data_IF_882524515816
#
_entry.id   IF_882524515816
#
_cell.length_a   1.000
_cell.length_b   1.000
_cell.length_c   1.000
_cell.angle_alpha   90.00
_cell.angle_beta   90.00
_cell.angle_gamma   90.00
#
_symmetry.space_group_name_H-M   'P 1'
#
loop_
_entity.id
_entity.type
_entity.pdbx_description
1 polymer ?
#
# COMPACT_ATOMS: atom_id res chain seq x y z
N UNK A 1 -20.73 -4.86 -20.46
CA UNK A 1 -21.45 -3.60 -20.21
C UNK A 1 -20.92 -3.08 -21.23
N UNK A 2 -22.30 -2.80 -21.62
CA UNK A 2 -22.47 -1.61 -22.96
C UNK A 2 -21.90 -0.68 -22.65
N UNK A 3 -21.12 0.23 -23.23
CA UNK A 3 -20.45 1.80 -23.08
C UNK A 3 -21.46 2.28 -24.18
N UNK A 4 -21.73 3.89 -23.70
CA UNK A 4 -22.41 4.81 -24.19
C UNK A 4 -21.53 5.58 -24.97
N UNK A 5 -21.68 6.15 -26.61
CA UNK A 5 -20.52 6.76 -27.43
C UNK A 5 -19.45 7.56 -26.70
N UNK A 6 -20.18 8.11 -25.67
CA UNK A 6 -19.03 9.20 -24.99
C UNK A 6 -18.00 8.22 -24.29
N UNK A 7 -18.39 7.19 -23.52
CA UNK A 7 -17.58 6.31 -22.50
C UNK A 7 -16.56 5.41 -23.46
N UNK A 8 -16.94 5.37 -24.86
CA UNK A 8 -16.31 4.63 -25.64
C UNK A 8 -14.95 5.97 -26.17
N UNK A 9 -15.49 6.48 -26.35
CA UNK A 9 -14.59 8.12 -26.70
C UNK A 9 -13.86 8.28 -25.52
N UNK A 10 -13.72 8.95 -24.74
CA UNK A 10 -12.73 8.97 -23.56
C UNK A 10 -12.08 7.40 -23.32
N UNK A 11 -12.43 6.18 -23.48
CA UNK A 11 -11.69 5.03 -23.12
C UNK A 11 -10.30 4.84 -24.59
N UNK A 12 -11.36 5.13 -25.54
CA UNK A 12 -10.33 5.12 -26.62
C UNK A 12 -9.05 6.54 -26.42
N UNK A 13 -9.37 7.73 -26.09
CA UNK A 13 -8.14 8.59 -25.67
C UNK A 13 -7.13 8.15 -24.90
N UNK A 14 -7.88 7.70 -23.67
CA UNK A 14 -7.09 7.19 -22.57
C UNK A 14 -6.36 6.25 -22.86
N UNK A 15 -6.94 5.26 -23.68
CA UNK A 15 -6.02 3.80 -24.35
C UNK A 15 -4.51 4.64 -25.34
N UNK A 16 -5.39 5.32 -26.13
CA UNK A 16 -4.39 5.79 -27.19
C UNK A 16 -3.05 6.69 -26.84
N UNK A 17 -2.91 7.32 -25.22
CA UNK A 17 -1.91 8.13 -25.10
C UNK A 17 -1.13 7.57 -23.81
N UNK A 18 -2.35 6.45 -23.07
CA UNK A 18 -1.44 5.74 -21.79
C UNK A 18 -0.88 4.39 -22.05
N UNK A 19 0.70 4.32 -21.66
CA UNK A 19 0.79 2.58 -21.17
C UNK A 19 -0.39 2.11 -19.55
N UNK A 20 -0.30 0.96 -20.07
CA UNK A 20 -1.23 0.15 -18.63
C UNK A 20 0.28 -0.07 -18.27
N UNK A 21 -0.07 0.16 -16.45
CA UNK A 21 0.95 0.20 -15.74
C UNK A 21 1.74 -1.26 -15.12
N UNK A 22 1.10 -2.29 -15.72
CA UNK A 22 1.71 -3.70 -15.97
C UNK A 22 3.35 -3.16 -16.65
N UNK A 23 3.39 -2.42 -17.55
CA UNK A 23 4.10 -2.19 -18.89
C UNK A 23 5.46 -0.87 -17.96
N UNK A 24 4.49 -0.40 -17.18
CA UNK A 24 5.36 0.72 -16.81
C UNK A 24 6.90 -0.10 -15.76
N UNK A 25 7.79 0.47 -15.65
CA UNK A 25 8.86 -0.43 -14.87
C UNK A 25 8.45 0.48 -13.38
N UNK A 26 7.46 -0.35 -12.74
CA UNK A 26 6.97 -0.34 -11.09
C UNK A 26 6.92 -1.63 -10.63
N UNK A 27 7.14 -1.16 -9.31
CA UNK A 27 6.73 -2.76 -8.64
C UNK A 27 5.61 -2.63 -7.52
N UNK A 28 4.84 -3.41 -7.64
CA UNK A 28 3.37 -3.26 -6.64
C UNK A 28 3.68 -4.35 -5.98
N UNK A 29 3.82 -3.98 -4.91
CA UNK A 29 3.86 -5.05 -3.12
C UNK A 29 2.98 -4.85 -2.28
N UNK A 30 1.88 -5.98 -1.49
CA UNK A 30 1.38 -5.76 -0.66
C UNK A 30 1.84 -5.66 0.45
N UNK A 31 1.47 -5.12 1.41
CA UNK A 31 1.66 -4.66 2.77
C UNK A 31 1.66 -6.11 3.76
N UNK A 32 2.17 -5.98 4.87
CA UNK A 32 1.98 -7.28 5.70
C UNK A 32 1.31 -7.97 5.94
N UNK A 33 1.30 -9.30 6.58
CA UNK A 33 0.40 -10.35 7.24
C UNK A 33 0.64 -10.13 8.44
N UNK A 34 0.80 -10.00 9.87
CA UNK A 34 0.99 -10.35 11.34
C UNK A 34 0.50 -11.36 11.54
N UNK A 35 -0.76 -12.58 10.48
CA UNK A 35 -1.36 -13.48 11.74
C UNK A 35 -1.84 -13.38 12.72
N UNK A 36 -1.69 -12.19 13.63
CA UNK A 36 -2.94 -11.81 14.86
C UNK A 36 -2.42 -10.00 15.38
N UNK A 37 -3.03 -9.21 14.94
CA UNK A 37 -2.90 -7.95 14.85
C UNK A 37 -2.91 -7.37 16.31
N UNK A 38 -3.59 -7.69 17.22
CA UNK A 38 -3.26 -7.53 18.46
C UNK A 38 -1.94 -6.99 19.33
N UNK A 39 -1.22 -8.61 18.83
CA UNK A 39 0.02 -8.60 19.62
C UNK A 39 1.21 -8.00 18.80
N UNK A 40 1.00 -8.15 17.18
CA UNK A 40 2.32 -7.24 16.77
C UNK A 40 1.67 -5.69 16.31
N UNK A 41 0.66 -5.13 16.66
CA UNK A 41 0.07 -3.65 16.25
C UNK A 41 -0.45 -3.10 17.30
N UNK A 42 0.26 -2.27 18.09
CA UNK A 42 0.63 -1.98 18.98
C UNK A 42 0.02 -0.35 18.69
N UNK A 43 -0.80 0.29 19.48
CA UNK A 43 -0.90 2.08 19.98
C UNK A 43 0.29 2.79 20.69
N UNK A 44 0.26 4.14 20.36
CA UNK A 44 1.52 5.08 20.94
C UNK A 44 1.64 4.62 22.54
N UNK A 45 0.95 4.50 23.47
CA UNK A 45 0.44 4.05 24.86
C UNK A 45 2.14 2.88 25.09
N UNK A 46 1.51 2.24 24.11
CA UNK A 46 1.76 0.68 24.45
C UNK A 46 3.81 1.10 24.14
N UNK A 47 4.02 1.01 22.65
CA UNK A 47 4.96 1.78 22.07
C UNK A 47 5.82 2.44 23.33
N UNK A 48 5.27 3.71 23.53
CA UNK A 48 6.07 4.47 24.82
C UNK A 48 6.53 3.91 25.92
N UNK A 49 5.45 2.92 27.03
CA UNK A 49 5.66 2.32 27.69
C UNK A 49 6.71 0.88 27.72
N UNK A 50 6.75 0.04 26.23
CA UNK A 50 7.98 -0.63 25.90
C UNK A 50 8.97 0.01 25.66
N UNK A 51 9.10 0.87 24.96
CA UNK A 51 10.75 1.91 24.49
C UNK A 51 11.60 2.68 25.78
N UNK A 52 10.36 2.80 27.04
CA UNK A 52 10.42 3.60 28.01
C UNK A 52 11.04 2.53 28.81
N UNK A 53 10.62 1.01 28.90
CA UNK A 53 11.23 -0.01 29.55
C UNK A 53 12.05 -0.45 29.31
N UNK A 54 12.58 -0.41 27.88
CA UNK A 54 14.21 -1.12 27.03
C UNK A 54 14.04 0.09 26.23
N UNK A 55 15.01 0.84 25.96
CA UNK A 55 14.87 1.91 24.56
C UNK A 55 15.29 1.17 23.45
N UNK A 56 16.12 -0.15 23.73
CA UNK A 56 16.55 -0.74 22.24
C UNK A 56 15.53 -0.92 21.57
N UNK A 57 14.09 -1.20 22.03
CA UNK A 57 12.77 -1.83 21.78
C UNK A 57 12.61 -1.05 20.21
N UNK A 58 13.05 0.57 20.23
CA UNK A 58 12.63 1.23 19.35
C UNK A 58 13.53 0.98 18.11
N UNK A 59 14.70 0.13 17.64
CA UNK A 59 14.85 -0.28 16.77
C UNK A 59 13.86 -1.25 16.06
N UNK A 60 13.30 -1.72 16.72
CA UNK A 60 12.20 -2.87 15.94
C UNK A 60 10.55 -2.06 15.89
N UNK A 61 10.49 -1.42 16.25
CA UNK A 61 8.76 -0.61 16.63
C UNK A 61 8.96 0.17 15.19
N UNK A 62 8.05 0.17 14.53
CA UNK A 62 7.83 0.96 12.95
C UNK A 62 6.65 1.49 12.83
N UNK A 63 6.35 2.93 12.65
CA UNK A 63 5.03 3.38 12.23
C UNK A 63 4.40 2.78 11.19
N UNK A 64 2.87 2.11 11.30
CA UNK A 64 2.16 1.41 10.43
C UNK A 64 0.92 1.71 9.89
N UNK A 65 0.68 2.17 8.52
CA UNK A 65 -0.89 2.57 7.92
C UNK A 65 -1.33 1.30 7.41
N UNK A 66 -2.91 1.31 7.67
CA UNK A 66 -3.88 0.67 6.77
C UNK A 66 -4.55 0.95 5.81
N UNK A 67 -5.44 0.28 5.39
CA UNK A 67 -5.85 1.05 4.09
C UNK A 67 -6.86 1.87 4.42
N UNK A 68 -7.45 2.03 5.55
CA UNK A 68 -8.66 3.27 5.98
C UNK A 68 -7.48 4.13 6.48
N UNK A 69 -6.37 4.20 6.89
CA UNK A 69 -5.35 5.21 6.98
C UNK A 69 -5.14 6.34 5.55
N UNK A 70 -5.25 5.89 4.40
CA UNK A 70 -4.83 6.32 3.02
C UNK A 70 -5.99 7.14 2.93
N UNK A 71 -5.42 8.32 2.16
CA UNK A 71 -6.54 9.03 1.64
C UNK A 71 -5.95 9.36 -0.10
N UNK A 72 -6.62 10.76 -0.45
CA UNK A 72 -6.36 11.35 -1.58
C UNK A 72 -5.09 12.35 -1.44
N UNK A 73 -4.26 11.52 -1.71
CA UNK A 73 -2.99 12.35 -1.65
C UNK A 73 -1.89 12.58 -0.12
N UNK A 74 -2.56 11.90 0.34
CA UNK A 74 -2.38 12.33 1.85
C UNK A 74 -2.76 11.20 3.05
N UNK A 75 -2.42 10.94 4.25
CA UNK A 75 -2.58 9.55 4.89
C UNK A 75 -2.78 10.26 6.27
N UNK A 76 -3.95 9.68 7.02
CA UNK A 76 -4.07 9.81 8.82
C UNK A 76 -3.47 9.05 9.54
N UNK A 77 -1.93 9.57 9.65
CA UNK A 77 -1.50 8.72 10.44
C UNK A 77 -2.39 8.58 12.12
N UNK A 78 -2.59 6.91 12.77
CA UNK A 78 -3.42 7.16 13.31
C UNK A 78 -2.49 6.63 14.41
N UNK A 79 -1.60 6.83 14.82
CA UNK A 79 -0.60 6.64 15.92
C UNK A 79 -0.58 5.14 16.66
N UNK A 80 -0.68 4.29 15.38
CA UNK A 80 -0.25 2.98 15.22
C UNK A 80 1.19 2.75 15.17
N UNK A 81 1.49 1.38 15.31
CA UNK A 81 3.36 1.14 15.43
C UNK A 81 3.17 -0.54 15.20
N UNK A 82 3.89 -0.92 14.66
CA UNK A 82 3.94 -2.20 14.07
C UNK A 82 5.37 -2.56 14.32
N UNK A 83 5.67 -4.19 15.84
CA UNK A 83 6.68 -4.65 16.19
C UNK A 83 7.19 -5.53 15.20
N UNK A 84 8.25 -5.16 14.25
CA UNK A 84 8.98 -5.25 13.07
C UNK A 84 9.49 -6.41 13.51
N UNK A 85 9.37 -7.66 14.13
CA UNK A 85 10.18 -8.88 14.32
C UNK A 85 10.44 -10.03 12.77
N UNK A 86 11.52 -9.84 12.38
CA UNK A 86 11.54 -10.04 10.63
C UNK A 86 12.23 -11.32 10.66
N UNK A 87 12.77 -12.22 9.52
CA UNK A 87 13.14 -13.42 9.61
C UNK A 87 14.71 -12.86 8.38
N UNK A 88 15.52 -13.48 8.14
CA UNK A 88 16.54 -13.05 7.58
C UNK A 88 16.02 -12.46 6.33
N UNK A 89 16.71 -11.48 5.61
CA UNK A 89 16.59 -11.26 4.35
C UNK A 89 17.43 -10.46 3.39
N UNK A 90 17.85 -10.84 2.31
CA UNK A 90 18.75 -9.98 1.48
C UNK A 90 17.86 -8.43 0.76
N UNK A 91 18.88 -7.57 0.96
CA UNK A 91 18.47 -6.30 -0.09
C UNK A 91 18.44 -6.06 -1.55
N UNK A 92 18.31 -5.15 -1.97
CA UNK A 92 17.86 -5.01 -3.57
C UNK A 92 19.64 -5.09 -3.36
N UNK A 93 20.81 -4.53 -2.69
CA UNK A 93 22.26 -4.28 -3.11
C UNK A 93 22.88 -6.13 -2.73
N UNK A 94 21.86 -7.02 -2.32
CA UNK A 94 22.57 -7.95 -1.56
C UNK A 94 22.97 -8.45 -0.26
N UNK A 95 22.52 -7.28 0.09
CA UNK A 95 23.13 -7.18 1.68
C UNK A 95 21.94 -8.32 2.68
N UNK A 96 22.67 -8.81 3.32
CA UNK A 96 22.33 -9.72 4.29
C UNK A 96 21.91 -9.06 5.64
N UNK A 97 20.40 -9.06 5.96
CA UNK A 97 20.52 -8.37 7.16
C UNK A 97 19.57 -9.95 8.24
N UNK A 98 20.01 -9.82 9.23
CA UNK A 98 19.96 -11.11 10.10
C UNK A 98 18.47 -11.03 10.43
N UNK A 99 18.05 -11.98 10.60
CA UNK A 99 16.89 -12.02 11.43
C UNK A 99 16.92 -11.75 12.65
N UNK A 100 15.80 -11.02 13.58
CA UNK A 100 15.39 -10.52 14.67
C UNK A 100 15.42 -11.53 15.52
N UNK A 101 16.56 -12.15 16.54
CA UNK A 101 16.19 -12.93 17.77
C UNK A 101 15.22 -11.83 18.65
N UNK A 102 14.46 -12.61 19.23
CA UNK A 102 13.24 -12.08 20.11
C UNK A 102 14.20 -11.83 21.63
N UNK A 103 15.17 -12.46 21.59
CA UNK A 103 15.58 -12.74 23.09
C UNK A 103 16.51 -11.41 23.12
N UNK A 104 16.87 -10.51 22.19
CA UNK A 104 17.76 -9.35 22.11
C UNK A 104 17.08 -8.25 22.33
N UNK A 105 15.30 -8.27 22.61
CA UNK A 105 14.93 -8.01 22.89
C UNK A 105 13.30 -8.11 24.38
N UNK A 106 14.26 -8.15 25.29
CA UNK A 106 13.32 -9.14 26.11
C UNK A 106 11.90 -8.75 26.64
N UNK A 107 11.64 -6.64 26.36
CA UNK A 107 10.43 -6.18 26.54
C UNK A 107 9.88 -6.50 26.19
N UNK A 108 10.27 -6.51 24.58
CA UNK A 108 9.20 -7.26 23.11
C UNK A 108 8.57 -8.50 23.33
N UNK A 109 9.51 -9.25 23.80
CA UNK A 109 9.04 -10.52 23.89
C UNK A 109 8.55 -10.79 25.53
N UNK A 110 8.24 -10.12 26.24
CA UNK A 110 7.17 -10.32 27.61
C UNK A 110 6.07 -10.01 26.94
N UNK A 111 5.81 -8.93 25.76
CA UNK A 111 4.55 -8.40 25.36
C UNK A 111 4.11 -9.41 24.22
N UNK A 112 5.12 -10.08 23.70
CA UNK A 112 4.34 -11.34 23.03
C UNK A 112 4.02 -12.61 23.28
N UNK A 113 4.47 -12.73 24.76
CA UNK A 113 4.65 -13.95 25.65
C UNK A 113 3.13 -13.45 25.64
N UNK A 114 2.29 -12.63 26.22
CA UNK A 114 1.46 -12.31 26.63
C UNK A 114 0.02 -12.99 25.76
N UNK A 115 0.77 -12.82 24.48
CA UNK A 115 -0.26 -13.10 23.40
C UNK A 115 0.31 -14.84 22.52
N UNK A 116 1.03 -15.53 23.66
CA UNK A 116 1.75 -16.84 22.93
C UNK A 116 0.57 -17.61 22.73
N UNK A 117 -0.68 -17.95 23.29
CA UNK A 117 -1.47 -18.75 22.90
C UNK A 117 -2.14 -18.72 21.58
N UNK A 118 -2.13 -17.48 20.96
CA UNK A 118 -2.58 -17.25 19.70
C UNK A 118 -1.27 -16.96 18.87
N UNK A 119 -0.36 -16.20 19.12
CA UNK A 119 1.09 -16.18 17.80
C UNK A 119 1.34 -17.64 17.62
N UNK A 120 1.44 -18.49 18.72
CA UNK A 120 2.39 -19.83 18.31
C UNK A 120 1.34 -20.49 17.20
N UNK A 121 0.00 -20.29 17.68
CA UNK A 121 -0.65 -20.99 16.12
C UNK A 121 -1.12 -20.46 14.89
N UNK A 122 -0.52 -19.03 14.73
CA UNK A 122 -0.12 -18.57 13.62
C UNK A 122 0.39 -19.50 12.29
N UNK A 123 -0.57 -19.09 11.39
CA UNK A 123 -0.26 -20.11 10.28
C UNK A 123 0.73 -19.16 9.39
N UNK A 124 0.31 -17.48 9.55
CA UNK A 124 1.56 -16.52 8.80
C UNK A 124 2.28 -16.25 10.34
N UNK A 125 3.52 -16.95 10.00
CA UNK A 125 4.92 -16.61 10.82
C UNK A 125 5.96 -16.73 10.15
N UNK A 126 6.94 -16.41 10.72
CA UNK A 126 8.71 -16.43 10.78
C UNK A 126 8.76 -17.81 11.28
N UNK A 127 9.80 -17.93 11.08
CA UNK A 127 10.67 -19.29 11.50
C UNK A 127 10.45 -19.50 13.20
N UNK A 128 10.15 -18.70 14.00
CA UNK A 128 9.48 -18.49 15.22
C UNK A 128 8.41 -17.82 15.31
N UNK A 129 7.22 -18.48 16.35
CA UNK A 129 6.69 -17.43 16.36
C UNK A 129 6.41 -16.27 16.57
N UNK A 130 7.53 -16.13 16.95
CA UNK A 130 7.88 -14.16 17.36
C UNK A 130 8.23 -13.22 16.37
N UNK A 131 8.21 -14.10 14.83
CA UNK A 131 8.96 -13.75 13.62
C UNK A 131 7.69 -13.68 12.64
N UNK A 132 7.32 -12.02 12.10
CA UNK A 132 6.42 -11.85 11.03
C UNK A 132 6.54 -12.79 10.50
N UNK A 133 5.78 -13.17 8.97
CA UNK A 133 6.13 -14.24 8.06
C UNK A 133 7.09 -13.65 6.76
N UNK A 134 7.95 -14.27 6.12
CA UNK A 134 8.78 -14.16 5.20
C UNK A 134 8.47 -13.19 4.50
N UNK A 135 9.04 -11.92 4.30
CA UNK A 135 8.64 -11.27 3.04
C UNK A 135 9.74 -10.71 1.82
N UNK A 136 9.84 -10.79 0.94
CA UNK A 136 10.80 -10.83 -0.13
C UNK A 136 11.07 -9.31 -0.40
N UNK A 137 10.75 -8.30 -0.45
CA UNK A 137 10.57 -7.12 -0.37
C UNK A 137 10.50 -6.19 1.12
N UNK A 138 11.29 -6.74 1.98
CA UNK A 138 11.26 -5.86 3.38
C UNK A 138 12.20 -5.00 3.08
N UNK A 139 12.87 -4.28 2.28
CA UNK A 139 13.63 -3.45 2.22
C UNK A 139 12.60 -2.25 1.06
N UNK A 140 11.70 -2.64 0.27
CA UNK A 140 11.29 -1.54 0.01
C UNK A 140 10.37 -0.93 0.87
N UNK A 141 10.09 -1.06 1.68
CA UNK A 141 9.38 0.04 2.83
C UNK A 141 9.95 0.73 2.90
N UNK A 142 10.90 0.91 3.16
CA UNK A 142 11.97 2.26 3.77
C UNK A 142 12.37 3.08 1.82
N UNK A 143 12.05 2.49 0.97
CA UNK A 143 12.16 3.39 -0.16
C UNK A 143 11.04 4.21 -0.72
N UNK A 144 10.98 5.62 -1.08
CA UNK A 144 9.82 6.59 -1.48
C UNK A 144 8.94 5.27 -2.13
N UNK A 145 7.61 5.71 -2.21
CA UNK A 145 6.50 4.69 -2.14
C UNK A 145 5.12 5.59 -2.51
N UNK A 146 4.70 5.25 -2.97
CA UNK A 146 2.78 5.43 -3.63
C UNK A 146 2.43 4.05 -2.50
N UNK A 147 1.62 5.06 -1.57
CA UNK A 147 0.56 3.91 -0.82
C UNK A 147 -0.77 3.90 -0.78
N UNK A 148 -1.16 2.45 -1.52
CA UNK A 148 -2.85 2.30 -1.50
C UNK A 148 -3.79 2.04 -0.67
N UNK A 149 -4.88 1.72 -0.49
CA UNK A 149 -6.00 1.50 0.31
C UNK A 149 -6.59 0.19 -0.72
N UNK A 150 -6.23 -1.62 0.03
CA UNK A 150 -6.98 -2.49 -1.48
C UNK A 150 -8.83 -2.19 -1.13
N UNK A 151 -9.12 -1.75 -0.93
CA UNK A 151 -10.75 -1.52 -0.50
C UNK A 151 -10.58 0.18 -0.94
N UNK A 152 -11.14 0.63 -2.13
CA UNK A 152 -11.21 2.07 -2.56
C UNK A 152 -12.65 2.74 -1.73
N UNK A 153 -12.78 3.81 -1.23
CA UNK A 153 -14.14 4.15 -0.95
C UNK A 153 -14.65 4.93 -2.30
N UNK A 154 -15.57 5.39 -2.65
CA UNK A 154 -15.67 6.55 -4.01
C UNK A 154 -14.63 7.48 -4.56
N UNK A 155 -13.44 7.60 -3.55
CA UNK A 155 -12.51 8.24 -4.24
C UNK A 155 -11.12 7.35 -4.56
N UNK A 156 -10.17 8.15 -5.20
CA UNK A 156 -8.94 7.28 -5.29
C UNK A 156 -8.20 7.73 -3.75
N UNK A 157 -7.77 6.73 -3.32
CA UNK A 157 -7.21 6.32 -1.78
C UNK A 157 -5.33 6.08 -2.59
N UNK A 158 -4.66 6.77 -3.03
CA UNK A 158 -3.33 7.13 -3.30
C UNK A 158 -2.77 8.43 -2.42
N UNK A 159 -1.66 8.01 -1.79
CA UNK A 159 -0.84 8.85 -1.00
C UNK A 159 0.57 8.44 -1.16
N UNK A 160 1.58 10.00 -1.34
CA UNK A 160 2.97 9.46 -1.26
C UNK A 160 3.40 9.33 0.08
N UNK A 161 4.03 8.19 0.42
CA UNK A 161 4.89 7.64 1.68
C UNK A 161 6.31 8.80 1.84
N UNK A 162 6.74 9.61 2.40
CA UNK A 162 8.07 10.00 2.75
C UNK A 162 8.26 9.81 4.49
N UNK A 163 7.64 8.62 5.06
CA UNK A 163 7.72 8.60 6.02
C UNK A 163 8.45 7.19 6.38
N UNK A 164 8.47 6.24 5.34
CA UNK A 164 9.23 5.11 5.51
C UNK A 164 7.86 4.16 6.53
N UNK A 165 6.61 4.81 6.12
CA UNK A 165 5.69 3.61 6.84
C UNK A 165 5.97 1.88 6.67
N UNK A 166 5.65 1.09 7.49
CA UNK A 166 5.38 -0.05 7.10
C UNK A 166 3.65 -0.09 6.69
N UNK A 167 3.19 -1.16 6.52
CA UNK A 167 2.28 -1.11 6.07
C UNK A 167 1.05 -2.72 6.13
N UNK A 168 -0.03 -2.41 6.85
CA UNK A 168 -0.87 -3.97 7.00
C UNK A 168 -0.99 -4.53 5.34
N UNK A 169 -1.85 -5.53 5.62
CA UNK A 169 -2.44 -6.62 4.05
C UNK A 169 -3.56 -5.80 3.70
N UNK A 170 -3.95 -4.76 4.10
CA UNK A 170 -5.30 -4.08 4.09
C UNK A 170 -4.99 -2.59 3.13
N UNK A 171 -3.59 -2.37 2.80
CA UNK A 171 -2.84 -1.86 1.83
C UNK A 171 -2.33 -2.44 0.65
N UNK A 172 -1.57 -1.38 -0.23
CA UNK A 172 0.04 -1.80 -1.20
C UNK A 172 0.53 -0.54 -1.40
N UNK A 173 1.77 -1.28 -2.01
CA UNK A 173 2.60 0.15 -2.08
C UNK A 173 3.13 -0.07 -3.93
N UNK A 174 3.31 0.85 -4.50
CA UNK A 174 3.84 1.32 -5.17
C UNK A 174 5.58 1.69 -5.98
N UNK A 175 6.28 1.29 -6.30
CA UNK A 175 7.86 1.60 -6.41
C UNK A 175 8.07 1.65 -7.59
N UNK A 176 8.77 2.61 -8.30
CA UNK A 176 9.68 3.06 -8.98
C UNK A 176 9.75 4.58 -9.51
N UNK A 177 10.25 5.15 -10.28
CA UNK A 177 10.42 6.54 -10.81
C UNK A 177 9.45 7.23 -11.00
N UNK A 178 8.96 8.59 -10.86
CA UNK A 178 8.55 9.40 -11.34
C UNK A 178 6.95 9.24 -10.55
N UNK A 179 7.19 8.77 -9.12
CA UNK A 179 6.19 8.80 -8.36
C UNK A 179 4.97 9.56 -8.22
N UNK A 180 5.67 10.90 -8.26
CA UNK A 180 4.92 12.38 -7.69
C UNK A 180 3.77 12.32 -8.73
N UNK A 181 4.58 12.23 -10.14
CA UNK A 181 3.99 12.36 -11.26
C UNK A 181 2.67 11.49 -11.76
N UNK A 182 2.90 10.08 -11.40
CA UNK A 182 2.02 8.92 -11.49
C UNK A 182 1.16 8.98 -9.88
N UNK A 183 0.77 9.86 -9.25
CA UNK A 183 0.44 9.88 -8.31
C UNK A 183 -1.10 11.09 -8.65
N UNK A 184 -0.57 11.88 -9.61
CA UNK A 184 -0.73 12.94 -9.72
C UNK A 184 -2.32 12.19 -11.04
N UNK A 185 -1.91 11.49 -11.65
CA UNK A 185 -2.13 10.91 -12.78
C UNK A 185 -3.88 9.87 -11.92
N UNK A 186 -3.15 8.99 -11.10
CA UNK A 186 -4.10 7.76 -10.34
C UNK A 186 -5.16 8.82 -9.88
N UNK A 187 -4.83 10.01 -9.05
CA UNK A 187 -5.56 10.58 -7.80
C UNK A 187 -6.51 11.72 -9.37
N UNK A 188 -6.59 11.88 -10.51
CA UNK A 188 -6.88 12.91 -11.55
C UNK A 188 -8.38 12.56 -11.52
N UNK A 189 -9.40 13.16 -11.76
CA UNK A 189 -10.68 12.48 -12.29
C UNK A 189 -11.15 12.13 -13.48
N UNK A 190 -9.96 12.05 -14.40
CA UNK A 190 -10.13 11.54 -15.82
C UNK A 190 -9.64 10.02 -15.58
N UNK A 191 -8.70 9.69 -14.61
CA UNK A 191 -7.70 8.33 -14.85
C UNK A 191 -9.00 7.43 -13.56
N UNK A 192 -9.25 8.14 -12.63
CA UNK A 192 -10.44 7.93 -11.66
C UNK A 192 -11.38 7.59 -12.21
N UNK A 193 -11.85 8.31 -13.24
CA UNK A 193 -13.34 7.89 -13.86
C UNK A 193 -13.09 6.58 -14.88
N UNK A 194 -11.51 6.55 -15.61
CA UNK A 194 -11.34 5.73 -16.03
C UNK A 194 -11.49 4.11 -15.78
N UNK A 195 -10.46 4.45 -14.46
CA UNK A 195 -10.64 3.32 -13.70
C UNK A 195 -11.59 2.65 -12.90
N UNK A 196 -12.36 3.07 -12.14
CA UNK A 196 -13.88 3.23 -11.70
C UNK A 196 -14.94 2.26 -12.86
N UNK A 197 -14.84 2.73 -14.29
CA UNK A 197 -15.85 3.05 -15.04
C UNK A 197 -15.69 1.31 -16.10
N UNK A 198 -14.05 1.39 -16.24
CA UNK A 198 -13.62 0.41 -17.79
C UNK A 198 -12.53 -0.47 -17.08
N UNK A 199 -12.16 -0.45 -15.35
CA UNK A 199 -11.08 -1.62 -15.48
C UNK A 199 -11.22 -2.00 -13.94
N UNK A 200 -12.04 -1.35 -13.08
CA UNK A 200 -12.58 -2.30 -11.99
C UNK A 200 -13.86 -3.20 -12.50
N UNK A 201 -13.48 -4.15 -11.38
CA UNK A 201 -14.43 -5.43 -11.41
C UNK A 201 -14.04 -6.76 -11.05
N UNK A 202 -15.02 -7.77 -11.13
CA UNK A 202 -14.87 -8.79 -10.98
C UNK A 202 -14.76 -9.38 -9.22
N UNK A 203 -15.06 -8.34 -8.40
CA UNK A 203 -14.11 -8.83 -6.93
C UNK A 203 -15.27 -8.31 -5.95
N UNK A 204 -15.20 -8.20 -4.43
CA UNK A 204 -15.80 -7.11 -3.43
C UNK A 204 -15.96 -5.98 -4.23
N UNK A 205 -17.20 -5.26 -3.86
CA UNK A 205 -17.49 -3.93 -4.37
C UNK A 205 -16.72 -2.71 -4.04
N UNK A 206 -15.76 -2.38 -4.76
CA UNK A 206 -14.80 -1.42 -4.61
C UNK A 206 -13.36 -1.99 -4.44
N UNK A 207 -13.15 -3.28 -4.50
CA UNK A 207 -11.75 -3.66 -3.96
C UNK A 207 -10.45 -3.32 -5.27
N UNK A 208 -10.01 -2.43 -5.16
CA UNK A 208 -8.68 -2.49 -6.21
C UNK A 208 -8.22 -3.86 -5.95
N UNK A 209 -8.20 -4.99 -7.39
CA UNK A 209 -7.59 -6.13 -7.78
C UNK A 209 -6.43 -5.23 -8.26
N UNK A 210 -5.47 -5.82 -8.03
CA UNK A 210 -3.86 -5.47 -8.73
C UNK A 210 -4.15 -5.46 -10.32
N UNK A 211 -4.40 -6.69 -10.95
CA UNK A 211 -4.49 -6.86 -12.45
C UNK A 211 -5.64 -5.82 -12.60
N UNK A 212 -6.26 -5.43 -12.38
CA UNK A 212 -7.20 -4.41 -12.55
C UNK A 212 -6.70 -3.09 -12.85
N UNK A 213 -6.02 -2.26 -11.77
CA UNK A 213 -4.81 -1.54 -11.51
C UNK A 213 -3.95 -1.45 -12.83
N UNK A 214 -3.21 -2.52 -13.06
CA UNK A 214 -2.36 -3.04 -13.80
C UNK A 214 -2.57 -2.62 -15.04
N UNK A 215 -3.40 -2.78 -15.20
CA UNK A 215 -4.17 -2.95 -16.57
C UNK A 215 -4.73 -1.22 -17.66
N UNK A 216 -4.59 -0.53 -16.10
CA UNK A 216 -4.87 1.10 -15.89
C UNK A 216 -4.05 1.67 -17.47
N UNK A 217 -4.19 2.26 -18.41
CA UNK A 217 -3.12 3.03 -19.19
C UNK A 217 -3.48 4.38 -18.51
N UNK A 218 -1.87 4.90 -17.98
CA UNK A 218 -1.42 5.68 -17.68
C UNK A 218 -0.46 6.22 -18.50
N UNK A 219 -0.55 8.01 -18.95
CA UNK A 219 0.50 8.19 -19.81
C UNK A 219 2.32 8.75 -18.83
N UNK A 220 3.07 8.19 -19.98
CA UNK A 220 4.35 8.22 -19.47
C UNK A 220 4.79 9.59 -18.95
N UNK A 221 5.32 9.99 -18.32
CA UNK A 221 6.12 11.37 -18.24
C UNK A 221 6.65 12.34 -19.50
N UNK A 222 6.36 13.37 -20.04
CA UNK A 222 6.83 13.89 -21.75
C UNK A 222 5.68 13.35 -22.73
N UNK A 223 4.91 11.85 -22.37
CA UNK A 223 4.18 11.84 -23.95
C UNK A 223 3.00 12.96 -23.98
N UNK A 224 1.93 12.81 -25.01
CA UNK A 224 1.03 13.41 -25.34
C UNK A 224 0.08 13.41 -23.88
N UNK A 225 -0.02 15.08 -24.44
CA UNK A 225 -1.31 14.88 -23.51
C UNK A 225 -2.94 14.55 -24.15
N UNK A 226 -3.83 13.70 -22.83
CA UNK A 226 -5.32 13.66 -22.93
C UNK A 226 -5.83 14.71 -23.18
N UNK A 227 -6.56 15.03 -24.45
CA UNK A 227 -7.64 15.97 -25.13
C UNK A 227 -8.70 15.46 -24.71
N UNK A 228 -9.55 16.01 -24.21
CA UNK A 228 -10.94 15.50 -23.57
C UNK A 228 -11.92 16.72 -24.30
N UNK A 229 -13.02 16.35 -25.03
CA UNK A 229 -14.26 17.61 -25.50
C UNK A 229 -15.11 17.88 -24.01
N UNK A 230 -15.60 19.21 -24.18
CA UNK A 230 -16.60 19.80 -22.82
C UNK A 230 -17.36 19.06 -22.40
N UNK A 231 -17.85 18.00 -23.35
CA UNK A 231 -18.99 16.65 -22.79
C UNK A 231 -18.20 15.74 -22.09
N UNK A 232 -17.24 15.61 -22.39
CA UNK A 232 -16.53 14.43 -21.33
C UNK A 232 -15.91 14.75 -20.17
N UNK A 233 -15.41 16.07 -20.50
CA UNK A 233 -15.28 16.54 -19.03
C UNK A 233 -16.13 17.15 -17.98
N UNK A 234 -17.75 17.18 -18.68
CA UNK A 234 -18.84 17.00 -17.83
C UNK A 234 -19.28 16.10 -17.29
N UNK A 235 -19.14 14.96 -17.96
CA UNK A 235 -18.96 13.65 -17.77
C UNK A 235 -18.15 13.09 -16.82
N UNK A 236 -17.10 13.04 -16.52
CA UNK A 236 -16.27 12.63 -15.59
C UNK A 236 -16.31 13.75 -14.01
N UNK A 237 -16.66 15.06 -13.95
CA UNK A 237 -17.23 15.46 -13.26
C UNK A 237 -18.53 15.41 -12.78
N UNK A 238 -19.67 14.98 -13.33
CA UNK A 238 -20.58 14.81 -12.88
C UNK A 238 -20.29 13.17 -12.26
N UNK A 239 -19.66 12.25 -12.62
CA UNK A 239 -19.30 11.11 -11.77
C UNK A 239 -18.27 11.00 -10.61
N UNK A 240 -17.26 12.20 -10.71
CA UNK A 240 -16.46 12.42 -9.29
C UNK A 240 -17.43 12.69 -8.43
N UNK A 241 -18.31 13.74 -8.35
CA UNK A 241 -19.09 14.11 -7.41
C UNK A 241 -20.51 12.86 -6.97
N UNK A 242 -20.10 11.82 -7.50
CA UNK A 242 -21.07 10.78 -6.81
C UNK A 242 -20.62 9.66 -6.47
#
# INVERSE_FOLDING_TARGET
MILSPIEQSIKQKIEAVGTPLRDWDIRINRGILTGYNEAFIIDKKTRDELIKKDPKSAEIIRPILRGKDIKRYSYDFADKYLITTYNEYADDNGIVHPSIDIKDYPTIKEHLDYYWQQINKRQDKGDTPYNLRRCAYMDDFNKPKIVFSRISGNEPCFALDNASCMMNDTAYMILGDNLEYLLHKLCSPEYWFAFRRFYMGGGIEKEFKLDNLKNLPIPMPNSQELRLTSEERQLISLADNS
#
